data_IF_895764520070
#
_entry.id   IF_895764520070
#
_cell.length_a   1.000
_cell.length_b   1.000
_cell.length_c   1.000
_cell.angle_alpha   90.00
_cell.angle_beta   90.00
_cell.angle_gamma   90.00
#
_symmetry.space_group_name_H-M   'P 1'
#
loop_
_entity.id
_entity.type
_entity.pdbx_description
1 polymer ?
#
# COMPACT_ATOMS: atom_id res chain seq x y z
N UNK A 1 40.08 -68.09 15.92
CA UNK A 1 39.42 -67.79 14.98
C UNK A 1 40.36 -66.22 14.66
N UNK A 2 41.36 -65.92 14.56
CA UNK A 2 41.68 -64.29 14.65
C UNK A 2 42.87 -64.23 13.17
N UNK A 3 43.07 -62.82 13.52
CA UNK A 3 43.91 -61.66 12.69
C UNK A 3 43.89 -61.44 11.25
N UNK A 4 43.96 -60.01 11.38
CA UNK A 4 44.40 -58.89 10.58
C UNK A 4 46.09 -59.55 9.74
N UNK A 5 45.84 -59.19 8.37
CA UNK A 5 46.90 -58.09 7.88
C UNK A 5 46.64 -57.65 6.40
N UNK A 6 46.82 -56.49 6.03
CA UNK A 6 47.76 -55.40 5.03
C UNK A 6 48.15 -56.81 3.59
N UNK A 7 48.12 -55.80 2.54
CA UNK A 7 48.33 -54.75 1.74
C UNK A 7 49.17 -54.39 0.56
N UNK A 8 48.98 -53.50 -0.20
CA UNK A 8 49.80 -53.68 -1.72
C UNK A 8 49.55 -54.57 -2.87
N UNK A 9 49.43 -54.55 -4.12
CA UNK A 9 50.24 -53.35 -5.12
C UNK A 9 49.39 -52.83 -6.26
N UNK A 10 49.42 -52.05 -6.71
CA UNK A 10 48.94 -51.27 -8.34
C UNK A 10 48.47 -52.74 -9.44
N UNK A 11 47.40 -51.96 -10.21
CA UNK A 11 47.87 -51.17 -11.31
C UNK A 11 46.81 -50.92 -12.28
N UNK A 12 47.26 -49.06 -12.53
CA UNK A 12 46.57 -48.01 -12.81
C UNK A 12 46.07 -48.52 -14.53
N UNK A 13 45.00 -47.87 -14.36
CA UNK A 13 44.30 -47.38 -15.92
C UNK A 13 44.13 -46.27 -15.98
N UNK A 14 44.87 -45.37 -16.62
CA UNK A 14 44.36 -43.81 -17.26
C UNK A 14 43.40 -43.88 -18.05
N UNK A 15 42.41 -42.92 -17.45
CA UNK A 15 41.43 -42.18 -18.52
C UNK A 15 41.30 -40.88 -18.75
N UNK A 16 42.20 -40.22 -19.27
CA UNK A 16 42.05 -38.77 -19.36
C UNK A 16 40.49 -38.56 -20.24
N UNK A 17 40.11 -37.67 -19.33
CA UNK A 17 38.68 -37.11 -19.77
C UNK A 17 38.97 -35.35 -19.15
N UNK A 18 39.35 -34.45 -20.76
CA UNK A 18 39.33 -33.22 -20.96
C UNK A 18 38.69 -32.41 -19.78
N UNK A 19 39.53 -31.37 -19.39
CA UNK A 19 39.26 -30.01 -18.95
C UNK A 19 38.33 -29.60 -19.90
N UNK A 20 37.66 -29.47 -18.84
CA UNK A 20 36.06 -28.54 -19.10
C UNK A 20 35.78 -27.67 -17.58
N UNK A 21 36.45 -26.51 -17.52
CA UNK A 21 36.61 -25.82 -16.37
C UNK A 21 34.88 -25.19 -16.43
N UNK A 22 34.02 -25.55 -15.90
CA UNK A 22 32.15 -25.17 -15.73
C UNK A 22 32.85 -24.43 -15.13
N UNK A 23 32.56 -22.77 -15.93
CA UNK A 23 32.47 -21.43 -14.62
C UNK A 23 31.43 -21.22 -14.52
N UNK A 24 30.90 -21.71 -12.94
CA UNK A 24 29.76 -21.39 -12.57
C UNK A 24 29.89 -20.18 -12.50
N UNK A 25 28.82 -19.37 -13.77
CA UNK A 25 28.01 -18.44 -14.18
C UNK A 25 27.55 -18.07 -12.47
N UNK A 26 27.75 -17.53 -11.17
CA UNK A 26 26.99 -16.97 -10.54
C UNK A 26 26.16 -15.94 -10.91
N UNK A 27 24.80 -16.14 -10.62
CA UNK A 27 23.72 -15.22 -11.28
C UNK A 27 24.75 -13.49 -10.14
N UNK A 28 24.62 -12.97 -11.00
CA UNK A 28 25.10 -11.47 -10.60
C UNK A 28 23.77 -11.03 -10.28
N UNK A 29 23.26 -11.04 -9.42
CA UNK A 29 21.96 -10.34 -8.43
C UNK A 29 22.44 -9.18 -8.32
N UNK A 30 22.62 -8.09 -9.35
CA UNK A 30 22.87 -7.13 -8.87
C UNK A 30 21.74 -6.77 -7.82
N UNK A 31 21.90 -6.65 -6.71
CA UNK A 31 20.91 -6.25 -5.52
C UNK A 31 20.47 -4.35 -5.81
N UNK A 32 19.61 -4.84 -6.87
CA UNK A 32 18.45 -3.79 -7.26
C UNK A 32 18.17 -2.86 -5.74
N UNK A 33 18.74 -2.03 -5.96
CA UNK A 33 19.20 -0.55 -4.64
C UNK A 33 17.80 -0.14 -4.49
N UNK A 34 17.24 -0.92 -3.68
CA UNK A 34 15.72 -0.27 -3.41
C UNK A 34 15.77 1.11 -2.86
N UNK A 35 14.98 2.04 -3.86
CA UNK A 35 14.61 3.88 -3.09
C UNK A 35 14.09 3.73 -1.98
N UNK A 36 14.69 4.39 -0.83
CA UNK A 36 14.10 4.56 0.11
C UNK A 36 11.89 5.28 -0.26
N UNK A 37 10.66 5.32 0.11
CA UNK A 37 10.02 5.98 -0.40
C UNK A 37 9.93 6.93 0.30
N UNK A 38 9.09 7.95 -0.26
CA UNK A 38 8.97 9.44 -0.02
C UNK A 38 7.55 9.80 -0.16
N UNK A 39 7.08 9.75 0.58
CA UNK A 39 5.30 9.57 1.28
C UNK A 39 5.14 11.13 1.75
N UNK A 40 4.55 11.98 0.49
CA UNK A 40 4.68 13.72 0.49
C UNK A 40 2.69 13.73 0.50
N UNK A 41 2.30 12.66 0.08
CA UNK A 41 0.43 13.04 0.24
C UNK A 41 0.47 12.12 -1.39
N UNK A 42 -0.38 12.39 -2.32
CA UNK A 42 -0.83 12.25 -3.09
C UNK A 42 -1.41 13.11 -5.04
N UNK A 43 -0.18 12.17 -5.84
CA UNK A 43 0.19 13.49 -6.78
C UNK A 43 0.74 14.54 -6.26
N UNK A 44 0.03 15.89 -7.02
CA UNK A 44 0.43 17.13 -6.48
C UNK A 44 -0.38 17.84 -5.18
N UNK A 45 -1.03 17.09 -4.69
CA UNK A 45 -1.22 17.63 -2.80
C UNK A 45 -0.38 17.05 -2.04
N UNK A 46 0.12 17.52 -1.77
CA UNK A 46 1.13 17.25 -0.67
C UNK A 46 0.66 18.02 0.80
N UNK A 47 1.14 16.93 1.96
CA UNK A 47 0.88 17.03 3.32
C UNK A 47 1.33 18.94 3.80
N UNK A 48 0.53 19.20 4.50
CA UNK A 48 0.66 20.84 4.63
C UNK A 48 -0.03 21.46 4.19
N UNK A 49 -0.67 21.45 3.10
CA UNK A 49 -1.34 22.41 1.79
C UNK A 49 -2.30 22.90 2.49
N UNK A 50 -2.60 23.57 2.68
CA UNK A 50 -4.51 24.18 2.96
C UNK A 50 -5.35 23.77 1.83
N UNK A 51 -6.89 24.09 2.44
CA UNK A 51 -7.86 24.16 1.64
C UNK A 51 -7.57 24.30 0.20
N UNK A 52 -7.26 25.79 0.03
CA UNK A 52 -6.96 26.33 -1.59
C UNK A 52 -6.10 26.27 -2.23
N UNK A 53 -5.61 25.46 -1.65
CA UNK A 53 -3.63 24.84 -2.36
C UNK A 53 -4.41 23.17 -2.88
N UNK A 54 -4.71 22.66 -1.86
CA UNK A 54 -5.42 21.30 -2.22
C UNK A 54 -6.84 21.33 -3.38
N UNK A 55 -7.75 22.46 -3.48
CA UNK A 55 -8.53 22.81 -4.49
C UNK A 55 -7.59 22.90 -6.00
N UNK A 56 -6.66 23.92 -5.88
CA UNK A 56 -5.82 23.79 -7.16
C UNK A 56 -5.21 22.44 -7.32
N UNK A 57 -4.85 21.77 -6.79
CA UNK A 57 -4.32 20.39 -7.20
C UNK A 57 -4.97 19.36 -7.59
N UNK A 58 -6.15 19.82 -6.87
CA UNK A 58 -7.60 18.49 -7.52
C UNK A 58 -7.46 18.90 -8.95
N UNK A 59 -7.72 20.13 -9.00
CA UNK A 59 -7.85 21.09 -10.80
C UNK A 59 -6.96 20.68 -11.52
N UNK A 60 -5.41 20.80 -11.02
CA UNK A 60 -4.26 20.36 -11.73
C UNK A 60 -4.65 19.00 -12.56
N UNK A 61 -4.77 17.96 -11.29
CA UNK A 61 -4.47 16.49 -11.83
C UNK A 61 -6.03 15.79 -12.27
N UNK A 62 -6.63 16.67 -12.06
CA UNK A 62 -8.26 16.01 -12.59
C UNK A 62 -9.30 16.94 -13.29
N UNK A 63 -8.82 18.18 -13.40
CA UNK A 63 -9.45 19.03 -14.21
C UNK A 63 -11.05 19.19 -13.63
N UNK A 64 -11.29 19.09 -12.28
CA UNK A 64 -12.08 19.14 -11.57
C UNK A 64 -12.52 20.42 -10.43
N UNK A 65 -13.23 20.86 -11.29
CA UNK A 65 -13.55 22.24 -10.73
C UNK A 65 -14.33 22.29 -9.64
N UNK A 66 -13.79 23.36 -8.62
CA UNK A 66 -14.35 23.28 -6.96
C UNK A 66 -15.81 23.48 -7.00
N UNK A 67 -16.91 23.64 -7.77
CA UNK A 67 -18.05 23.48 -7.86
C UNK A 67 -18.38 21.95 -7.77
N UNK A 68 -17.46 21.00 -8.32
CA UNK A 68 -17.49 19.77 -8.21
C UNK A 68 -16.99 19.21 -7.28
N UNK A 69 -15.98 19.46 -6.24
CA UNK A 69 -15.83 19.08 -5.37
C UNK A 69 -16.75 19.04 -3.61
N UNK A 70 -17.22 17.79 -3.58
CA UNK A 70 -17.63 17.91 -1.84
C UNK A 70 -16.64 18.14 -0.70
N UNK A 71 -17.74 19.24 -0.14
CA UNK A 71 -16.90 19.42 0.78
C UNK A 71 -17.31 19.03 2.56
N UNK A 72 -17.01 18.22 3.31
CA UNK A 72 -17.71 17.55 4.44
C UNK A 72 -17.02 18.06 5.29
N UNK A 73 -17.54 18.34 6.82
CA UNK A 73 -17.01 18.26 7.90
C UNK A 73 -17.32 16.83 8.67
N UNK A 74 -16.15 16.56 9.62
CA UNK A 74 -16.42 15.23 10.48
C UNK A 74 -16.95 15.89 11.79
N UNK A 75 -17.89 15.51 11.99
CA UNK A 75 -18.35 16.09 13.73
C UNK A 75 -17.43 16.21 14.87
N UNK A 76 -17.57 14.72 15.27
CA UNK A 76 -16.15 14.11 15.82
C UNK A 76 -14.79 14.38 15.96
N UNK A 77 -13.98 14.12 14.79
CA UNK A 77 -13.09 14.65 14.64
C UNK A 77 -12.22 16.13 14.53
N UNK A 78 -13.57 16.63 13.72
CA UNK A 78 -13.81 18.14 13.87
C UNK A 78 -12.56 18.48 12.34
N UNK A 79 -12.54 17.60 12.06
CA UNK A 79 -11.97 17.66 10.27
C UNK A 79 -12.64 17.83 8.95
N UNK A 80 -12.04 18.37 8.18
CA UNK A 80 -12.95 19.14 6.89
C UNK A 80 -12.41 17.92 5.92
N UNK A 81 -13.20 17.07 5.09
CA UNK A 81 -12.85 17.06 3.44
C UNK A 81 -13.17 16.97 2.45
N UNK A 82 -12.68 17.14 1.15
CA UNK A 82 -12.35 17.48 -0.16
C UNK A 82 -12.58 15.87 -0.72
N UNK A 83 -14.42 16.07 -1.03
CA UNK A 83 -14.46 14.47 -1.72
C UNK A 83 -14.52 15.18 -3.39
N UNK A 84 -14.14 14.16 -4.11
CA UNK A 84 -13.85 13.98 -5.70
C UNK A 84 -14.22 12.39 -6.30
N UNK A 85 -15.16 12.52 -7.31
CA UNK A 85 -15.24 11.09 -7.81
C UNK A 85 -14.36 11.27 -9.58
N UNK A 86 -13.60 10.08 -9.56
CA UNK A 86 -12.70 10.10 -10.58
C UNK A 86 -13.13 8.78 -10.93
N UNK A 87 -13.35 8.53 -12.75
CA UNK A 87 -14.12 7.65 -13.29
C UNK A 87 -12.84 6.40 -13.67
N UNK A 88 -11.74 7.11 -13.32
CA UNK A 88 -10.56 6.23 -14.12
C UNK A 88 -9.46 6.88 -13.27
N UNK A 89 -8.62 6.18 -12.11
CA UNK A 89 -7.50 6.42 -11.85
C UNK A 89 -6.31 5.99 -12.10
N UNK A 90 -6.16 4.51 -12.45
CA UNK A 90 -5.36 3.49 -12.98
C UNK A 90 -6.47 3.12 -14.27
N UNK A 91 -5.06 2.46 -15.62
CA UNK A 91 -6.10 1.95 -16.24
C UNK A 91 -6.75 1.11 -15.40
N UNK A 92 -8.05 0.64 -16.25
CA UNK A 92 -8.73 -0.81 -15.90
C UNK A 92 -9.45 -0.56 -14.24
N UNK A 93 -8.82 0.53 -13.46
CA UNK A 93 -8.99 0.78 -11.73
C UNK A 93 -10.95 0.56 -11.92
N UNK A 94 -11.75 1.03 -12.47
CA UNK A 94 -12.88 2.12 -12.92
C UNK A 94 -13.11 2.93 -12.16
N UNK A 95 -14.41 3.22 -11.44
CA UNK A 95 -14.75 4.32 -10.93
C UNK A 95 -13.89 4.33 -9.30
N UNK A 96 -12.95 5.45 -8.77
CA UNK A 96 -12.65 5.47 -7.39
C UNK A 96 -13.14 7.10 -7.06
N UNK A 97 -13.39 7.21 -5.17
CA UNK A 97 -13.34 8.36 -4.84
C UNK A 97 -12.37 8.66 -3.83
N UNK A 98 -11.65 10.24 -3.85
CA UNK A 98 -10.85 10.41 -3.02
C UNK A 98 -11.47 11.42 -2.19
N UNK A 99 -10.61 11.35 -1.26
CA UNK A 99 -11.12 11.98 -0.08
C UNK A 99 -9.71 12.62 0.32
N UNK A 100 -9.64 14.19 0.60
CA UNK A 100 -8.59 15.22 1.12
C UNK A 100 -9.06 15.56 2.21
N UNK A 101 -8.14 15.25 3.91
CA UNK A 101 -8.77 14.97 4.80
C UNK A 101 -7.69 16.46 5.50
N UNK A 102 -8.44 17.28 6.03
CA UNK A 102 -7.73 18.45 6.59
C UNK A 102 -7.64 18.32 8.26
N UNK A 103 -6.42 18.67 8.52
CA UNK A 103 -6.62 18.44 10.16
C UNK A 103 -7.54 19.83 10.91
N UNK A 104 -7.63 19.23 12.39
CA UNK A 104 -8.39 20.08 13.30
C UNK A 104 -7.99 21.30 13.30
N UNK A 105 -6.70 20.99 14.00
CA UNK A 105 -5.99 22.45 14.58
C UNK A 105 -5.31 23.31 13.43
N UNK A 106 -4.77 22.42 12.34
CA UNK A 106 -3.78 23.19 11.51
C UNK A 106 -4.64 23.98 10.35
N UNK A 107 -5.37 22.76 9.99
CA UNK A 107 -6.27 23.26 8.58
C UNK A 107 -5.57 22.80 7.20
N UNK A 108 -4.40 22.03 7.73
CA UNK A 108 -3.70 21.51 6.55
C UNK A 108 -3.79 20.37 6.41
N UNK A 109 -3.73 19.43 4.64
CA UNK A 109 -3.74 18.03 4.46
C UNK A 109 -2.90 17.18 5.65
N UNK A 110 -3.34 16.57 6.03
CA UNK A 110 -2.86 15.71 6.97
C UNK A 110 -2.89 14.56 6.38
N UNK A 111 -3.99 13.93 5.63
CA UNK A 111 -4.53 12.28 5.11
C UNK A 111 -5.54 12.49 3.70
N UNK A 112 -5.39 11.21 3.06
CA UNK A 112 -5.48 11.20 1.67
C UNK A 112 -6.14 9.61 1.68
N UNK A 113 -7.75 9.70 1.18
CA UNK A 113 -7.84 8.26 0.93
C UNK A 113 -8.28 8.24 -0.36
N UNK A 114 -8.22 7.05 -1.15
CA UNK A 114 -8.96 6.88 -2.23
C UNK A 114 -9.34 5.31 -2.00
N UNK A 115 -10.72 5.50 -2.41
CA UNK A 115 -11.71 4.08 -2.52
C UNK A 115 -12.02 3.74 -3.94
N UNK A 116 -11.92 2.45 -4.05
CA UNK A 116 -12.62 1.70 -5.03
C UNK A 116 -13.75 0.57 -3.91
N UNK A 117 -14.50 0.00 -4.96
CA UNK A 117 -15.82 -0.90 -4.81
C UNK A 117 -16.18 0.27 -3.95
N UNK A 118 -17.27 -0.69 -2.72
CA UNK A 118 -18.24 -0.13 -2.51
C UNK A 118 -17.69 1.19 -1.33
N UNK A 119 -18.21 2.07 -1.00
CA UNK A 119 -19.64 2.41 -1.68
C UNK A 119 -19.96 2.84 -3.29
N UNK A 120 -18.68 3.57 -3.76
CA UNK A 120 -18.24 4.52 -5.05
C UNK A 120 -19.22 3.44 -6.02
N UNK A 121 -18.97 2.37 -5.96
CA UNK A 121 -19.46 1.52 -7.10
C UNK A 121 -20.50 0.61 -6.56
N UNK A 122 -22.06 0.61 -6.79
CA UNK A 122 -23.31 -0.36 -6.00
C UNK A 122 -22.91 -1.94 -6.08
N UNK A 123 -22.25 -1.97 -7.28
CA UNK A 123 -22.47 -3.95 -7.73
C UNK A 123 -20.77 -3.99 -7.96
N UNK A 124 -19.85 -3.74 -6.97
CA UNK A 124 -18.13 -3.63 -7.65
C UNK A 124 -17.99 -5.22 -8.50
N UNK A 125 -17.15 -5.01 -9.60
CA UNK A 125 -16.56 -6.59 -9.62
C UNK A 125 -15.49 -6.57 -8.83
N UNK A 126 -15.91 -7.63 -8.11
CA UNK A 126 -15.01 -8.27 -6.82
C UNK A 126 -13.16 -8.53 -7.46
N UNK A 127 -12.95 -9.49 -8.41
CA UNK A 127 -11.96 -9.82 -9.26
C UNK A 127 -11.11 -8.61 -9.62
N UNK A 128 -11.83 -7.73 -10.18
CA UNK A 128 -11.21 -6.16 -10.36
C UNK A 128 -10.43 -5.20 -9.31
N UNK A 129 -11.45 -5.37 -8.01
CA UNK A 129 -10.63 -4.59 -7.09
C UNK A 129 -9.81 -5.46 -6.49
N UNK A 130 -9.37 -6.68 -6.50
CA UNK A 130 -8.29 -7.52 -6.15
C UNK A 130 -7.22 -7.34 -7.15
N UNK A 131 -7.64 -7.25 -7.99
CA UNK A 131 -6.58 -6.71 -9.04
C UNK A 131 -5.45 -5.31 -8.52
N UNK A 132 -6.83 -4.37 -8.86
CA UNK A 132 -5.70 -3.41 -8.19
C UNK A 132 -5.06 -3.27 -7.13
N UNK A 133 -5.54 -4.00 -6.08
CA UNK A 133 -4.90 -4.66 -4.77
C UNK A 133 -3.61 -5.19 -4.70
N UNK A 134 -3.52 -6.41 -5.86
CA UNK A 134 -2.23 -6.81 -5.69
C UNK A 134 -1.40 -5.92 -7.11
N UNK A 135 -2.04 -4.95 -7.67
CA UNK A 135 -0.89 -3.79 -8.81
C UNK A 135 -0.56 -2.95 -7.91
N UNK A 136 -1.08 -2.50 -6.86
CA UNK A 136 -1.03 -1.67 -6.05
C UNK A 136 0.23 -1.73 -4.89
N UNK A 137 -0.19 -3.22 -4.19
CA UNK A 137 0.62 -3.59 -3.07
C UNK A 137 1.98 -3.85 -3.97
N UNK A 138 1.98 -4.41 -5.51
CA UNK A 138 3.39 -5.08 -5.90
C UNK A 138 4.05 -3.48 -6.58
N UNK A 139 3.37 -2.44 -6.73
CA UNK A 139 4.07 -1.11 -6.79
C UNK A 139 4.85 -0.47 -5.76
N UNK A 140 3.84 -0.41 -4.30
CA UNK A 140 4.14 0.01 -3.33
C UNK A 140 5.52 -0.82 -2.48
N UNK A 141 5.71 -2.35 -2.79
CA UNK A 141 6.82 -3.05 -2.17
C UNK A 141 8.03 -2.80 -2.99
N UNK A 142 8.08 -2.31 -3.91
CA UNK A 142 9.35 -2.14 -4.77
C UNK A 142 10.13 -0.80 -3.98
N UNK A 143 10.04 0.13 -2.67
CA UNK A 143 10.51 0.83 -2.40
C UNK A 143 10.75 0.16 -0.91
N UNK A 144 11.73 0.89 -0.02
CA UNK A 144 11.95 0.61 0.94
C UNK A 144 11.67 1.19 2.12
N UNK A 145 10.87 0.81 3.24
CA UNK A 145 9.90 1.38 4.32
C UNK A 145 11.07 1.00 5.31
N UNK A 146 10.62 1.31 6.69
CA UNK A 146 10.65 1.64 8.37
C UNK A 146 10.89 0.42 8.34
N UNK A 147 10.95 -0.88 8.80
CA UNK A 147 11.02 -2.29 9.59
C UNK A 147 9.58 -2.20 10.60
N UNK A 148 9.87 -1.37 11.29
CA UNK A 148 8.68 -1.32 12.16
C UNK A 148 7.57 -0.80 11.48
N UNK A 149 6.32 -1.11 11.82
CA UNK A 149 4.93 -0.80 11.20
C UNK A 149 5.00 -1.45 9.66
N UNK A 150 6.37 -2.09 9.17
CA UNK A 150 5.39 -2.56 7.29
C UNK A 150 4.71 -4.04 7.92
N UNK A 151 3.80 -4.07 7.13
CA UNK A 151 3.21 -5.40 6.60
C UNK A 151 2.52 -5.47 5.48
N UNK A 152 2.84 -6.84 5.27
CA UNK A 152 2.04 -7.22 3.76
C UNK A 152 1.34 -8.51 4.14
N UNK A 153 0.06 -8.51 3.51
CA UNK A 153 -1.50 -9.40 3.03
C UNK A 153 -1.47 -9.82 4.66
N UNK A 154 -2.10 -9.29 5.83
CA UNK A 154 -2.06 -9.52 6.88
C UNK A 154 -3.36 -9.44 7.08
N UNK A 155 -3.93 -10.53 7.96
CA UNK A 155 -5.26 -10.66 7.94
C UNK A 155 -5.68 -9.67 9.52
N UNK A 156 -6.49 -8.55 9.36
CA UNK A 156 -6.64 -8.00 10.29
C UNK A 156 -8.25 -8.39 11.05
N UNK A 157 -8.85 -9.17 10.08
CA UNK A 157 -9.93 -9.85 10.97
C UNK A 157 -10.94 -10.88 9.81
N UNK A 158 -12.00 -10.96 10.15
CA UNK A 158 -12.29 -12.38 9.33
C UNK A 158 -13.23 -11.89 8.04
N UNK A 159 -12.88 -10.43 7.41
CA UNK A 159 -12.96 -9.83 6.07
C UNK A 159 -12.19 -8.83 5.74
N UNK A 160 -11.22 -8.71 6.51
CA UNK A 160 -10.65 -7.48 6.45
C UNK A 160 -8.80 -7.56 5.83
N UNK A 161 -8.23 -7.60 5.31
CA UNK A 161 -7.01 -7.57 4.97
C UNK A 161 -6.32 -6.67 4.65
N UNK A 162 -5.25 -6.36 5.37
CA UNK A 162 -4.07 -5.21 5.48
C UNK A 162 -3.18 -5.70 4.42
N UNK A 163 -3.28 -5.65 3.27
CA UNK A 163 -2.81 -5.92 1.62
C UNK A 163 -1.25 -5.58 1.64
N UNK A 164 -0.94 -3.97 2.30
CA UNK A 164 0.06 -3.58 2.20
C UNK A 164 -0.11 -2.36 3.56
N UNK A 165 1.35 -2.23 4.26
CA UNK A 165 1.33 -1.27 5.29
C UNK A 165 2.93 -1.03 4.95
N UNK A 166 3.27 -0.01 4.63
CA UNK A 166 4.94 0.34 5.35
C UNK A 166 4.71 2.23 5.52
N UNK A 167 5.95 2.64 6.50
CA UNK A 167 6.14 4.04 6.21
C UNK A 167 7.54 4.92 6.21
N UNK A 168 7.41 5.56 5.38
CA UNK A 168 8.99 6.21 4.90
C UNK A 168 9.72 7.13 6.46
N UNK A 169 10.99 7.32 6.23
CA UNK A 169 12.15 7.58 6.90
C UNK A 169 11.38 9.02 7.66
N UNK A 170 10.25 9.71 7.74
CA UNK A 170 9.52 10.36 8.21
C UNK A 170 8.40 10.02 9.25
N UNK A 171 8.58 8.80 9.23
CA UNK A 171 7.59 7.73 9.92
C UNK A 171 5.84 8.30 8.82
N UNK A 172 5.67 8.59 8.11
CA UNK A 172 4.82 9.24 7.21
C UNK A 172 4.12 7.58 6.88
N UNK A 173 3.13 7.65 6.47
CA UNK A 173 2.51 6.40 6.39
C UNK A 173 1.77 6.15 5.03
N UNK A 174 1.97 4.77 4.02
CA UNK A 174 0.95 4.30 3.16
C UNK A 174 0.14 3.21 3.77
N UNK A 175 -0.91 2.90 3.54
CA UNK A 175 -1.76 1.82 3.75
C UNK A 175 -2.83 1.55 2.83
N UNK A 176 -2.41 -0.19 2.58
CA UNK A 176 -3.61 -0.67 1.54
C UNK A 176 -4.66 -1.82 2.48
N UNK A 177 -5.73 -1.56 2.73
CA UNK A 177 -7.11 -2.12 3.14
C UNK A 177 -7.82 -2.93 2.43
N UNK A 178 -8.04 -4.48 1.82
CA UNK A 178 -9.25 -4.50 1.85
C UNK A 178 -10.40 -5.30 2.25
N UNK A 179 -11.63 -4.53 2.08
CA UNK A 179 -12.43 -5.94 2.85
C UNK A 179 -13.40 -5.94 2.10
N UNK A 180 -13.55 -7.43 2.05
CA UNK A 180 -14.51 -8.07 1.41
C UNK A 180 -15.88 -8.93 2.46
N UNK A 181 -16.68 -8.99 2.97
CA UNK A 181 -17.31 -8.98 3.99
C UNK A 181 -18.19 -10.21 3.10
N UNK A 182 -17.99 -11.30 3.61
CA UNK A 182 -19.18 -12.34 3.58
C UNK A 182 -20.45 -11.70 4.06
N UNK A 183 -21.71 -11.29 3.63
CA UNK A 183 -22.78 -10.96 4.09
C UNK A 183 -23.80 -11.75 4.02
N UNK A 184 -23.28 -13.10 4.94
CA UNK A 184 -24.98 -13.88 5.27
C UNK A 184 -25.27 -15.04 4.00
N UNK A 185 -26.23 -14.71 3.16
CA UNK A 185 -26.89 -15.55 2.17
C UNK A 185 -26.22 -14.76 0.82
N UNK A 186 -25.52 -13.60 0.80
CA UNK A 186 -25.17 -13.20 0.12
C UNK A 186 -23.55 -13.39 -0.87
N UNK A 187 -23.47 -13.43 -1.90
CA UNK A 187 -22.07 -13.96 -2.09
C UNK A 187 -21.12 -13.12 -1.93
N UNK A 188 -19.81 -13.50 -1.66
CA UNK A 188 -18.97 -12.84 -1.27
C UNK A 188 -18.58 -11.87 -2.29
N UNK A 189 -17.71 -10.98 -2.08
CA UNK A 189 -17.86 -9.89 -3.12
C UNK A 189 -18.10 -8.94 -3.26
N UNK A 190 -20.02 -9.12 -2.98
CA UNK A 190 -20.85 -7.62 -3.32
C UNK A 190 -20.48 -6.58 -2.60
N UNK A 191 -19.85 -6.61 -1.06
CA UNK A 191 -19.64 -5.36 -0.51
C UNK A 191 -18.29 -4.99 -0.69
N UNK A 192 -16.99 -5.51 -1.43
CA UNK A 192 -15.95 -5.44 -2.02
C UNK A 192 -15.64 -3.72 -1.70
N UNK A 193 -14.23 -3.57 -1.02
CA UNK A 193 -14.32 -2.23 -1.10
C UNK A 193 -12.39 -2.25 -0.69
N UNK A 194 -11.75 -1.40 -1.36
CA UNK A 194 -10.51 -1.22 -1.40
C UNK A 194 -10.29 0.11 -1.12
N UNK A 195 -9.52 0.57 0.28
CA UNK A 195 -8.63 1.80 0.69
C UNK A 195 -7.26 2.01 0.43
N UNK A 196 -6.55 2.60 -0.48
CA UNK A 196 -5.37 3.12 -0.17
C UNK A 196 -5.58 4.65 0.64
N UNK A 197 -4.43 4.50 1.66
CA UNK A 197 -4.57 5.69 2.68
C UNK A 197 -3.11 6.31 2.00
N UNK A 198 -2.88 7.61 2.04
CA UNK A 198 -1.63 8.54 2.80
C UNK A 198 -2.11 9.02 4.00
N UNK A 199 -0.89 9.02 4.75
CA UNK A 199 -1.38 9.59 6.09
C UNK A 199 0.04 10.15 6.68
N UNK A 200 0.23 11.35 7.52
CA UNK A 200 1.29 12.12 7.40
C UNK A 200 1.79 11.91 9.23
N UNK A 201 0.92 12.21 9.95
CA UNK A 201 1.29 11.50 11.40
C UNK A 201 0.29 10.59 11.71
N UNK A 202 -0.02 9.26 11.50
CA UNK A 202 -0.57 7.95 12.01
C UNK A 202 -0.58 7.88 13.14
N UNK A 203 0.23 7.72 14.57
CA UNK A 203 0.12 7.83 15.75
C UNK A 203 -0.11 9.58 16.39
N UNK A 204 -0.35 10.25 15.47
CA UNK A 204 -0.70 11.70 16.31
C UNK A 204 -1.61 11.74 15.13
N UNK A 205 -2.70 11.67 14.30
CA UNK A 205 -3.20 12.79 13.50
C UNK A 205 -3.61 14.08 14.23
N UNK A 206 -3.87 15.28 13.49
CA UNK A 206 -4.62 16.30 14.02
C UNK A 206 -6.21 15.98 13.79
N UNK A 207 -6.49 15.75 14.45
CA UNK A 207 -8.18 15.90 14.93
C UNK A 207 -8.58 15.91 16.58
N UNK A 208 -9.49 16.04 16.54
CA UNK A 208 -10.02 16.61 18.06
C UNK A 208 -10.01 15.66 18.72
N UNK A 209 -9.71 15.49 20.07
CA UNK A 209 -9.59 14.47 21.06
C UNK A 209 -9.87 14.82 22.31
N UNK A 210 -11.28 14.09 23.02
CA UNK A 210 -11.04 14.30 24.92
C UNK A 210 -9.73 13.66 25.38
N UNK A 211 -9.11 15.13 26.13
CA UNK A 211 -8.75 14.40 27.06
C UNK A 211 -9.52 13.68 28.59
N UNK A 212 -8.53 13.38 29.28
CA UNK A 212 -8.68 12.61 30.70
C UNK A 212 -8.92 14.27 31.31
N UNK A 213 -10.02 14.56 31.81
CA UNK A 213 -10.52 15.41 32.91
C UNK A 213 -11.33 16.53 31.92
N UNK A 214 -11.27 16.38 30.63
CA UNK A 214 -12.31 17.06 29.82
C UNK A 214 -13.28 16.93 30.34
N UNK A 215 -14.20 15.90 30.97
CA UNK A 215 -15.02 15.49 31.81
C UNK A 215 -15.30 15.03 33.08
#
# INVERSE_FOLDING_TARGET
MMRFKNQIIFVTLFFFVLLGSIAQAKPEANPVTQTWAHIEGFRTAQFGMNERDVLKSIYKDFKIGRKKVARFEHPEEKTISLGIDVERLLPDSGPAKIFYILGHQSKRLIHINIIWGKPVTPKPDAENVVSIANQLRNHLSHKTYQKEGFALNTKLGENIILVFQGQDKRGRAVKLVLVNPKSGSKKAGENISLTLSYIEKPGKPDVFRIKDGDF
#
